data_IF_676548842993
#
_entry.id   IF_676548842993
#
_cell.length_a   1.000
_cell.length_b   1.000
_cell.length_c   1.000
_cell.angle_alpha   90.00
_cell.angle_beta   90.00
_cell.angle_gamma   90.00
#
_symmetry.space_group_name_H-M   'P 1'
#
loop_
_entity.id
_entity.type
_entity.pdbx_description
1 polymer ?
#
# COMPACT_ATOMS: atom_id res chain seq x y z
N UNK A 1 2.60 -0.83 -18.88
CA UNK A 1 3.78 -1.34 -18.32
C UNK A 1 3.73 -1.90 -17.29
N UNK A 2 4.38 -3.04 -17.22
CA UNK A 2 3.36 -3.59 -15.53
C UNK A 2 5.14 -2.90 -14.85
N UNK A 3 4.55 -3.16 -13.70
CA UNK A 3 5.18 -2.25 -12.65
C UNK A 3 5.69 -2.75 -11.49
N UNK A 4 6.80 -2.30 -10.45
CA UNK A 4 7.50 -2.65 -9.02
C UNK A 4 6.50 -2.10 -7.74
N UNK A 5 6.03 -2.89 -6.85
CA UNK A 5 5.70 -1.88 -5.82
C UNK A 5 5.35 -2.16 -4.47
N UNK A 6 5.78 -1.42 -3.34
CA UNK A 6 6.49 -1.18 -2.12
C UNK A 6 8.11 -2.50 -1.86
N UNK A 7 8.81 -1.00 -2.11
CA UNK A 7 10.31 -1.43 -2.11
C UNK A 7 10.45 -2.04 -0.75
N UNK A 8 10.97 -3.18 0.21
CA UNK A 8 11.44 -3.22 1.02
C UNK A 8 12.88 -3.46 0.50
N UNK A 9 14.27 -2.73 0.52
CA UNK A 9 15.77 -3.43 0.70
C UNK A 9 15.31 -4.09 2.04
N UNK A 10 15.66 -5.51 1.45
CA UNK A 10 15.68 -6.38 2.00
C UNK A 10 17.36 -6.37 2.70
N UNK A 11 17.55 -6.53 3.88
CA UNK A 11 19.05 -6.42 4.51
C UNK A 11 19.46 -8.20 3.79
N UNK A 12 20.47 -8.39 3.50
CA UNK A 12 21.10 -9.14 2.67
C UNK A 12 21.02 -10.28 3.68
N UNK A 13 20.24 -11.49 3.31
CA UNK A 13 20.04 -12.64 4.30
C UNK A 13 20.35 -13.92 3.16
N UNK A 14 21.53 -14.57 3.98
CA UNK A 14 21.98 -15.57 3.60
C UNK A 14 20.76 -17.03 3.52
N UNK A 15 19.81 -16.73 2.89
CA UNK A 15 19.04 -17.59 2.39
C UNK A 15 18.41 -18.63 1.13
N UNK A 16 19.20 -19.70 1.08
CA UNK A 16 19.32 -20.68 -0.72
C UNK A 16 17.88 -19.92 -1.22
N UNK A 17 18.81 -20.00 -3.11
CA UNK A 17 17.35 -19.27 -3.74
C UNK A 17 16.13 -20.61 -3.82
N UNK A 18 15.59 -20.10 -3.15
CA UNK A 18 14.16 -21.31 -3.18
C UNK A 18 13.04 -20.39 -4.07
N UNK A 19 13.33 -20.02 -5.20
CA UNK A 19 12.32 -19.67 -6.24
C UNK A 19 11.80 -20.18 -7.05
N UNK A 20 10.45 -19.93 -7.22
CA UNK A 20 9.53 -20.77 -8.51
C UNK A 20 9.22 -19.77 -9.82
N UNK A 21 9.40 -20.58 -10.42
CA UNK A 21 9.32 -20.14 -12.03
C UNK A 21 10.61 -18.80 -11.84
N UNK A 22 10.92 -18.04 -13.25
CA UNK A 22 11.39 -17.37 -13.94
C UNK A 22 12.86 -17.60 -14.33
N UNK A 23 13.96 -17.08 -14.37
CA UNK A 23 14.78 -16.63 -15.40
C UNK A 23 16.30 -16.89 -14.40
N UNK A 24 17.74 -17.22 -14.92
CA UNK A 24 18.77 -17.49 -14.46
C UNK A 24 19.68 -16.56 -15.66
N UNK A 25 20.31 -16.11 -15.06
CA UNK A 25 21.51 -15.52 -16.10
C UNK A 25 22.62 -15.15 -15.37
N UNK A 26 24.18 -15.20 -16.44
CA UNK A 26 25.09 -14.56 -16.09
C UNK A 26 25.45 -12.79 -16.28
N UNK A 27 26.57 -11.94 -15.40
CA UNK A 27 26.23 -11.05 -16.29
C UNK A 27 27.85 -10.23 -15.35
N UNK A 28 28.39 -8.90 -15.47
CA UNK A 28 29.12 -8.46 -14.56
C UNK A 28 28.63 -7.37 -14.61
N UNK A 29 29.30 -6.60 -12.70
CA UNK A 29 28.60 -5.29 -12.88
C UNK A 29 28.85 -3.89 -14.11
N UNK A 30 30.02 -4.33 -14.57
CA UNK A 30 30.70 -3.37 -15.79
C UNK A 30 29.77 -3.30 -16.67
N UNK A 31 28.96 -4.68 -17.10
CA UNK A 31 28.17 -4.85 -18.25
C UNK A 31 26.35 -4.46 -17.84
N UNK A 32 26.55 -4.41 -16.39
CA UNK A 32 24.90 -3.85 -15.86
C UNK A 32 25.10 -1.98 -15.81
N UNK A 33 26.23 -1.53 -15.16
CA UNK A 33 26.56 -0.26 -15.26
C UNK A 33 26.11 0.27 -16.97
N UNK A 34 27.14 -0.19 -17.65
CA UNK A 34 27.03 0.46 -19.04
C UNK A 34 25.89 0.17 -19.76
N UNK A 35 24.87 -1.06 -19.57
CA UNK A 35 23.20 -0.82 -20.41
C UNK A 35 22.75 -0.38 -19.52
N UNK A 36 23.11 0.45 -17.76
CA UNK A 36 21.74 0.94 -17.48
C UNK A 36 22.20 2.80 -17.51
N UNK A 37 23.01 2.95 -17.87
CA UNK A 37 23.66 3.86 -18.56
C UNK A 37 22.90 4.81 -20.13
N UNK A 38 23.19 3.02 -20.68
CA UNK A 38 22.35 3.28 -22.01
C UNK A 38 20.69 3.40 -22.04
N UNK A 39 20.22 3.49 -20.88
CA UNK A 39 18.49 3.45 -20.58
C UNK A 39 18.04 1.65 -20.34
N UNK A 40 18.38 1.04 -20.48
CA UNK A 40 18.07 -0.61 -19.66
C UNK A 40 17.76 0.01 -18.29
N UNK A 41 16.22 -0.54 -18.23
CA UNK A 41 15.61 -0.25 -17.02
C UNK A 41 16.12 -1.10 -16.00
N UNK A 42 15.84 -2.75 -16.73
CA UNK A 42 16.22 -3.72 -15.92
C UNK A 42 17.41 -3.20 -15.14
N UNK A 43 18.73 -3.17 -16.09
CA UNK A 43 20.12 -2.77 -15.75
C UNK A 43 20.06 -1.59 -14.14
N UNK A 44 19.82 -0.65 -14.84
CA UNK A 44 19.11 0.27 -13.36
C UNK A 44 18.85 0.19 -12.35
N UNK A 45 17.84 -1.32 -12.42
CA UNK A 45 17.09 -1.18 -11.13
C UNK A 45 18.09 -2.29 -10.80
N UNK A 46 18.55 -3.47 -10.99
CA UNK A 46 19.88 -3.94 -10.61
C UNK A 46 21.21 -3.78 -10.19
N UNK A 47 21.62 -2.37 -10.63
CA UNK A 47 22.21 -1.43 -10.07
C UNK A 47 22.17 -0.63 -9.64
N UNK A 48 21.18 0.07 -9.06
CA UNK A 48 20.45 0.77 -7.58
C UNK A 48 20.39 -0.55 -6.73
N UNK A 49 20.80 -2.07 -6.82
CA UNK A 49 20.34 -2.61 -5.89
C UNK A 49 22.00 -3.05 -5.21
N UNK A 50 22.67 -2.36 -5.54
CA UNK A 50 24.55 -2.74 -5.31
C UNK A 50 24.75 -2.18 -4.27
N UNK A 51 25.31 -2.96 -3.30
CA UNK A 51 25.92 -2.27 -1.79
C UNK A 51 27.58 -1.55 -2.44
N UNK A 52 27.82 -0.85 -1.25
CA UNK A 52 29.13 -0.11 -1.24
C UNK A 52 29.89 -0.93 -0.48
N UNK A 53 29.68 -2.36 -0.23
CA UNK A 53 31.18 -2.49 0.84
C UNK A 53 31.83 -3.31 -0.32
N UNK A 54 33.17 -3.76 0.52
CA UNK A 54 34.37 -4.47 -0.74
C UNK A 54 33.78 -5.65 -1.82
N UNK A 55 33.15 -4.85 -2.64
CA UNK A 55 33.08 -6.46 -3.66
C UNK A 55 33.89 -6.78 -4.70
N UNK A 56 34.10 -8.36 -5.60
CA UNK A 56 34.68 -8.37 -6.21
C UNK A 56 34.99 -7.21 -7.67
N UNK A 57 35.63 -7.49 -8.18
CA UNK A 57 36.49 -6.61 -9.68
C UNK A 57 35.30 -6.15 -10.07
N UNK A 58 34.75 -5.34 -11.05
CA UNK A 58 33.89 -5.09 -12.00
C UNK A 58 33.76 -6.05 -13.05
N UNK A 59 34.70 -6.77 -13.74
CA UNK A 59 34.53 -8.06 -14.25
C UNK A 59 34.40 -9.35 -14.03
N UNK A 60 34.09 -9.49 -12.74
CA UNK A 60 33.47 -10.73 -11.62
C UNK A 60 32.98 -11.43 -12.00
N UNK A 61 32.26 -12.42 -12.17
CA UNK A 61 30.81 -12.57 -12.75
C UNK A 61 29.64 -12.80 -11.65
N UNK A 62 28.72 -12.37 -12.32
CA UNK A 62 27.29 -12.00 -11.15
C UNK A 62 26.47 -13.17 -11.63
N UNK A 63 25.91 -14.14 -10.70
CA UNK A 63 24.92 -14.94 -11.50
C UNK A 63 23.36 -14.15 -10.63
N UNK A 64 22.92 -13.55 -11.71
CA UNK A 64 21.49 -13.00 -11.54
C UNK A 64 20.21 -14.45 -11.83
N UNK A 65 19.33 -14.17 -10.18
CA UNK A 65 18.01 -15.34 -10.50
C UNK A 65 17.12 -14.25 -10.25
N UNK A 66 15.91 -14.41 -11.13
CA UNK A 66 14.83 -13.60 -10.98
C UNK A 66 13.42 -14.57 -10.53
N UNK A 67 12.92 -14.57 -10.27
CA UNK A 67 11.81 -15.50 -9.92
C UNK A 67 10.47 -15.30 -8.99
N UNK A 68 9.78 -16.13 -8.22
CA UNK A 68 8.85 -15.89 -7.30
C UNK A 68 8.89 -16.94 -5.98
N UNK A 69 9.12 -16.07 -4.70
CA UNK A 69 9.31 -16.54 -3.70
C UNK A 69 8.45 -16.64 -2.61
N UNK A 70 7.03 -16.30 -3.35
CA UNK A 70 5.61 -16.24 -2.70
C UNK A 70 5.82 -16.27 -1.19
N UNK A 71 6.68 -15.18 -0.48
CA UNK A 71 6.63 -14.97 1.18
C UNK A 71 5.72 -13.67 1.44
N UNK A 72 5.41 -12.84 0.34
CA UNK A 72 4.63 -12.01 0.21
C UNK A 72 3.24 -12.21 0.33
N UNK A 73 3.16 -13.29 1.64
CA UNK A 73 1.76 -13.87 2.42
C UNK A 73 0.55 -12.94 2.55
N UNK A 74 -0.62 -13.04 2.80
CA UNK A 74 -1.62 -11.82 3.04
C UNK A 74 -2.00 -10.77 2.07
N UNK A 75 -1.61 -10.37 1.04
CA UNK A 75 -1.61 -9.58 -0.31
C UNK A 75 -3.52 -9.48 -0.38
N UNK A 76 -4.12 -8.26 -0.32
CA UNK A 76 -5.28 -8.11 -1.70
C UNK A 76 -4.61 -7.37 -2.43
N UNK A 77 -5.09 -7.81 -4.13
CA UNK A 77 -6.16 -9.13 -4.12
C UNK A 77 -4.96 -10.53 -4.05
N UNK A 78 -5.95 -11.33 -3.64
CA UNK A 78 -5.66 -12.50 -3.22
C UNK A 78 -4.96 -12.84 -4.59
N UNK A 79 -3.92 -13.87 -5.08
CA UNK A 79 -2.79 -14.32 -5.90
C UNK A 79 -2.22 -13.52 -6.24
N UNK A 80 -1.73 -11.93 -5.71
CA UNK A 80 -1.23 -10.87 -6.44
C UNK A 80 0.53 -11.39 -6.17
N UNK A 81 1.12 -11.47 -7.46
CA UNK A 81 2.54 -12.16 -7.82
C UNK A 81 3.50 -11.32 -7.17
N UNK A 82 4.17 -11.63 -6.74
CA UNK A 82 5.70 -11.11 -5.90
C UNK A 82 6.79 -11.40 -7.28
N UNK A 83 8.33 -10.51 -7.05
CA UNK A 83 9.00 -10.83 -8.04
C UNK A 83 10.39 -10.80 -7.21
N UNK A 84 11.36 -11.41 -6.88
CA UNK A 84 12.40 -11.68 -6.18
C UNK A 84 13.59 -11.66 -7.18
N UNK A 85 14.42 -10.71 -6.73
CA UNK A 85 16.07 -10.89 -7.72
C UNK A 85 16.86 -11.21 -6.62
N UNK A 86 17.77 -12.30 -6.95
CA UNK A 86 18.84 -13.02 -5.97
C UNK A 86 19.96 -12.45 -7.07
N UNK A 87 21.19 -12.37 -6.63
CA UNK A 87 22.73 -12.09 -6.76
C UNK A 87 23.40 -12.84 -6.00
N UNK A 88 24.31 -13.44 -6.44
CA UNK A 88 25.17 -14.33 -5.87
C UNK A 88 24.41 -15.29 -4.89
N UNK A 89 23.39 -15.26 -4.77
CA UNK A 89 22.49 -16.33 -3.97
C UNK A 89 21.86 -15.24 -3.03
N UNK A 90 22.19 -14.20 -2.48
CA UNK A 90 22.06 -13.04 -1.61
C UNK A 90 20.46 -12.39 -2.48
N UNK A 91 19.31 -12.16 -1.84
CA UNK A 91 18.40 -11.46 -1.97
C UNK A 91 18.71 -9.89 -1.95
N UNK A 92 18.79 -9.39 -2.94
CA UNK A 92 19.02 -7.63 -2.78
C UNK A 92 17.79 -7.19 -3.13
N UNK A 93 16.47 -7.68 -3.87
CA UNK A 93 15.06 -7.48 -3.80
C UNK A 93 14.36 -8.27 -3.91
N UNK A 94 13.09 -7.81 -3.16
CA UNK A 94 11.63 -8.22 -3.66
C UNK A 94 10.22 -7.16 -3.99
N UNK A 95 9.68 -7.25 -4.24
CA UNK A 95 8.45 -6.76 -4.30
C UNK A 95 7.27 -7.18 -5.10
N UNK A 96 6.00 -6.03 -4.74
CA UNK A 96 4.83 -7.27 -5.55
C UNK A 96 4.96 -6.27 -7.20
N UNK A 97 4.46 -7.19 -7.88
CA UNK A 97 3.92 -7.02 -9.52
C UNK A 97 2.47 -6.54 -9.51
N UNK A 98 2.45 -5.33 -10.18
CA UNK A 98 1.47 -4.94 -10.41
C UNK A 98 1.27 -4.37 -11.60
N UNK A 99 0.14 -4.09 -12.44
CA UNK A 99 0.00 -3.52 -13.74
C UNK A 99 -1.25 -2.34 -14.24
N UNK A 100 -1.89 -1.71 -14.97
CA UNK A 100 -2.56 -1.04 -15.53
C UNK A 100 -3.61 -2.00 -15.61
N UNK A 101 -4.96 -1.68 -16.16
CA UNK A 101 -5.84 -2.91 -16.83
C UNK A 101 -6.20 -2.68 -18.34
N UNK A 102 -5.38 -1.65 -18.70
CA UNK A 102 -4.90 -1.53 -20.47
C UNK A 102 -3.89 -2.37 -20.62
N UNK A 103 -2.90 -2.50 -19.58
CA UNK A 103 -2.26 -3.10 -20.74
C UNK A 103 -1.84 -4.70 -20.94
N UNK A 104 -0.89 -4.93 -21.58
CA UNK A 104 -1.20 -6.51 -22.40
C UNK A 104 -1.03 -7.96 -21.07
N UNK A 105 0.19 -7.28 -20.10
CA UNK A 105 -0.06 -8.25 -18.96
C UNK A 105 -0.93 -7.89 -18.14
N UNK A 106 -2.24 -7.48 -17.84
CA UNK A 106 -3.45 -7.37 -17.18
C UNK A 106 -3.86 -8.84 -17.13
N UNK A 107 -3.88 -9.89 -17.91
CA UNK A 107 -4.58 -10.98 -18.18
C UNK A 107 -3.87 -11.95 -17.36
N UNK A 108 -2.57 -11.88 -17.22
CA UNK A 108 -1.53 -12.47 -16.35
C UNK A 108 -1.30 -12.04 -14.91
N UNK A 109 -0.86 -10.70 -14.78
CA UNK A 109 -0.42 -10.23 -13.31
C UNK A 109 -2.26 -9.72 -13.09
N UNK A 110 -2.41 -9.87 -11.67
CA UNK A 110 -3.82 -9.50 -10.74
C UNK A 110 -3.56 -8.37 -10.13
N UNK A 111 -2.72 -7.79 -9.67
CA UNK A 111 -2.31 -7.03 -9.01
C UNK A 111 -2.52 -5.56 -9.88
N UNK A 112 -2.96 -4.63 -8.77
CA UNK A 112 -3.44 -3.26 -10.01
C UNK A 112 -3.07 -1.92 -9.53
N UNK A 113 -2.69 -0.67 -10.08
CA UNK A 113 -2.03 0.31 -10.17
C UNK A 113 -2.11 0.71 -8.13
N UNK A 114 -1.38 0.98 -7.58
CA UNK A 114 -2.01 1.64 -6.34
C UNK A 114 -2.68 2.94 -6.41
N UNK A 115 -3.66 2.84 -5.55
CA UNK A 115 -4.29 4.35 -5.37
C UNK A 115 -3.24 5.67 -4.54
N UNK A 116 -2.56 6.68 -4.82
CA UNK A 116 -1.32 7.38 -4.32
C UNK A 116 -1.93 8.44 -3.87
N UNK A 117 -3.12 8.84 -4.81
CA UNK A 117 -3.30 10.02 -4.08
C UNK A 117 -4.89 9.47 -3.62
N UNK A 118 -4.97 9.64 -2.53
CA UNK A 118 -6.28 8.90 -1.74
C UNK A 118 -7.03 10.19 -1.52
N UNK A 119 -7.02 11.43 -1.74
CA UNK A 119 -7.80 12.37 -1.59
C UNK A 119 -8.53 12.82 -2.61
N UNK A 120 -8.27 12.48 -4.15
CA UNK A 120 -8.92 12.70 -5.39
C UNK A 120 -10.78 12.02 -5.39
N UNK A 121 -11.52 12.85 -6.33
CA UNK A 121 -12.59 12.31 -6.39
C UNK A 121 -12.67 10.98 -6.95
N UNK A 122 -11.63 10.45 -7.94
CA UNK A 122 -11.46 8.98 -8.08
C UNK A 122 -11.25 8.29 -7.15
N UNK A 123 -10.53 8.32 -6.33
CA UNK A 123 -10.04 7.81 -5.00
C UNK A 123 -11.39 7.60 -4.61
N UNK A 124 -12.01 8.54 -4.23
CA UNK A 124 -13.52 8.64 -3.45
C UNK A 124 -14.10 7.47 -3.94
N UNK A 125 -14.49 7.55 -5.58
CA UNK A 125 -15.33 6.91 -6.09
C UNK A 125 -14.84 5.21 -6.32
N UNK A 126 -13.79 4.95 -6.49
CA UNK A 126 -13.31 3.72 -6.22
C UNK A 126 -13.94 3.23 -4.78
N UNK A 127 -12.95 4.13 -3.76
CA UNK A 127 -13.43 3.42 -2.47
C UNK A 127 -14.74 2.82 -2.13
N UNK A 128 -16.38 3.38 -2.75
CA UNK A 128 -17.25 3.77 -2.80
C UNK A 128 -17.70 2.80 -4.04
N UNK A 129 -16.94 2.65 -5.12
CA UNK A 129 -17.48 1.14 -5.47
C UNK A 129 -17.26 -0.58 -4.85
N UNK A 130 -15.40 -0.35 -4.06
CA UNK A 130 -15.44 -0.89 -3.87
C UNK A 130 -16.23 -1.75 -2.14
N UNK A 131 -16.55 -0.66 -1.72
CA UNK A 131 -17.61 -0.93 -0.68
C UNK A 131 -18.98 -0.87 -0.87
N UNK A 132 -19.56 -0.99 -2.26
CA UNK A 132 -21.29 -1.15 -2.75
C UNK A 132 -20.49 -2.66 -3.20
N UNK A 133 -19.54 -3.03 -3.67
CA UNK A 133 -19.60 -4.20 -4.71
C UNK A 133 -19.33 -5.52 -2.93
N UNK A 134 -18.52 -5.20 -1.87
CA UNK A 134 -18.81 -5.52 -0.61
C UNK A 134 -19.83 -6.00 -0.13
N UNK A 135 -20.79 -4.74 -0.16
CA UNK A 135 -22.03 -5.21 0.45
C UNK A 135 -23.35 -5.97 -0.45
N UNK A 136 -23.30 -5.58 -2.01
CA UNK A 136 -23.82 -6.13 -2.47
C UNK A 136 -23.33 -7.48 -3.21
N UNK A 137 -22.16 -8.20 -3.68
CA UNK A 137 -21.99 -9.34 -4.51
C UNK A 137 -21.33 -9.98 -3.16
N UNK A 138 -20.42 -9.79 -1.90
CA UNK A 138 -20.01 -10.42 -1.28
C UNK A 138 -20.52 -11.38 -0.27
N UNK A 139 -21.08 -12.76 -0.49
CA UNK A 139 -21.56 -13.60 0.56
C UNK A 139 -21.16 -13.66 1.99
N UNK A 140 -19.96 -13.90 2.11
CA UNK A 140 -19.03 -13.77 3.09
C UNK A 140 -19.25 -12.57 4.15
N UNK A 141 -19.53 -11.62 3.42
CA UNK A 141 -19.37 -10.19 3.85
C UNK A 141 -20.55 -9.75 5.31
N UNK A 142 -20.53 -9.44 6.48
CA UNK A 142 -21.85 -9.24 6.80
C UNK A 142 -22.58 -7.92 5.90
N UNK A 143 -23.74 -7.91 5.83
CA UNK A 143 -24.98 -7.31 5.55
C UNK A 143 -25.01 -6.28 6.35
N UNK A 144 -24.99 -5.19 5.48
CA UNK A 144 -25.75 -3.96 5.98
C UNK A 144 -27.35 -4.42 7.05
N UNK A 145 -27.21 -3.69 8.08
CA UNK A 145 -28.48 -4.16 9.24
C UNK A 145 -29.73 -4.04 8.02
N UNK A 146 -30.73 -4.30 8.73
CA UNK A 146 -32.16 -4.19 7.88
C UNK A 146 -32.57 -3.00 8.53
N UNK A 147 -32.25 -2.50 9.83
CA UNK A 147 -32.28 -1.30 10.15
C UNK A 147 -30.97 -0.33 10.78
N UNK A 148 -30.76 0.86 10.73
CA UNK A 148 -29.42 1.12 10.55
C UNK A 148 -28.88 1.34 12.51
N UNK A 149 -27.63 1.00 12.88
CA UNK A 149 -27.34 1.18 13.99
C UNK A 149 -27.84 2.00 14.86
N UNK A 150 -27.96 1.82 16.15
CA UNK A 150 -27.67 3.72 16.76
C UNK A 150 -26.36 3.96 17.10
N UNK A 151 -26.38 5.18 16.67
CA UNK A 151 -25.17 6.15 16.63
C UNK A 151 -24.64 6.12 17.91
N UNK A 152 -23.01 6.37 17.86
CA UNK A 152 -22.17 7.20 19.01
C UNK A 152 -23.23 8.11 19.58
N UNK A 153 -22.90 8.36 20.69
CA UNK A 153 -23.37 9.63 21.46
C UNK A 153 -22.98 11.03 20.56
N UNK A 154 -22.04 11.15 19.84
CA UNK A 154 -21.44 12.26 19.34
C UNK A 154 -21.17 11.44 17.96
N UNK A 155 -21.06 12.64 17.04
CA UNK A 155 -20.25 11.80 15.74
C UNK A 155 -19.50 13.41 14.91
N UNK A 156 -18.62 12.68 14.44
CA UNK A 156 -18.33 14.20 13.63
C UNK A 156 -18.87 14.83 12.79
N UNK A 157 -19.36 15.71 12.36
CA UNK A 157 -20.39 16.54 11.32
C UNK A 157 -19.60 16.59 9.99
N UNK A 158 -19.18 16.29 9.07
CA UNK A 158 -18.33 16.34 7.68
C UNK A 158 -19.47 16.64 6.75
N UNK A 159 -20.36 17.35 6.59
CA UNK A 159 -21.14 17.86 5.41
C UNK A 159 -20.65 19.19 5.21
N UNK A 160 -20.17 19.92 5.71
CA UNK A 160 -18.76 20.81 5.71
C UNK A 160 -17.65 21.06 5.73
N UNK A 161 -16.80 20.47 5.14
CA UNK A 161 -15.24 20.17 5.13
C UNK A 161 -14.58 21.53 5.47
N UNK A 162 -15.31 22.24 5.39
CA UNK A 162 -14.23 24.10 6.28
C UNK A 162 -14.52 23.92 7.54
N UNK A 163 -16.29 23.31 7.80
CA UNK A 163 -16.69 23.41 9.10
C UNK A 163 -16.87 22.37 9.91
N UNK A 164 -16.11 21.23 10.45
CA UNK A 164 -16.43 20.13 10.83
C UNK A 164 -16.45 20.39 12.14
N UNK A 165 -17.67 19.53 12.98
CA UNK A 165 -18.38 19.89 13.72
C UNK A 165 -18.66 18.69 14.84
N UNK A 166 -18.78 18.79 15.99
CA UNK A 166 -19.43 17.48 17.12
C UNK A 166 -21.19 17.72 16.76
N UNK A 167 -21.46 17.05 16.59
CA UNK A 167 -23.35 16.74 17.11
C UNK A 167 -23.72 15.45 17.98
N UNK A 168 -24.44 16.15 18.77
CA UNK A 168 -25.34 15.07 19.83
C UNK A 168 -26.24 14.26 18.82
N UNK A 169 -26.22 13.08 19.01
CA UNK A 169 -26.68 12.29 18.42
C UNK A 169 -28.02 11.65 18.85
N UNK A 170 -27.96 11.65 20.49
CA UNK A 170 -28.89 11.25 21.68
C UNK A 170 -29.15 9.80 21.20
N UNK A 171 -28.25 8.71 20.69
CA UNK A 171 -28.73 7.48 20.78
C UNK A 171 -30.11 6.93 19.49
N UNK A 172 -29.95 8.06 18.48
CA UNK A 172 -30.80 8.10 17.44
C UNK A 172 -30.08 7.10 16.41
N UNK A 173 -30.82 6.62 15.29
CA UNK A 173 -30.30 5.40 14.50
C UNK A 173 -29.83 6.42 13.26
N UNK A 174 -28.64 5.60 12.30
CA UNK A 174 -28.18 6.19 11.30
C UNK A 174 -27.02 5.90 10.76
N UNK A 175 -26.45 5.95 9.59
CA UNK A 175 -25.14 5.31 9.09
C UNK A 175 -24.07 5.94 9.47
N UNK A 176 -23.05 5.91 9.96
CA UNK A 176 -21.88 6.12 9.93
C UNK A 176 -20.35 5.63 9.80
N UNK A 177 -19.51 6.15 9.37
CA UNK A 177 -18.42 5.66 9.04
C UNK A 177 -17.25 5.77 10.40
N UNK A 178 -16.62 4.55 10.65
CA UNK A 178 -15.74 4.59 11.81
C UNK A 178 -14.25 4.80 11.43
N UNK A 179 -13.41 5.97 12.02
CA UNK A 179 -11.73 5.23 11.08
C UNK A 179 -11.52 4.59 12.55
N UNK A 180 -10.67 3.14 11.55
CA UNK A 180 -9.91 2.05 12.77
C UNK A 180 -8.61 2.51 13.02
N UNK A 181 -8.38 3.57 13.39
CA UNK A 181 -6.84 3.76 13.71
C UNK A 181 -6.54 3.28 15.33
N UNK A 182 -5.30 2.82 15.80
CA UNK A 182 -5.49 2.63 17.10
C UNK A 182 -4.87 3.98 17.81
N UNK A 183 -5.28 4.70 18.77
CA UNK A 183 -5.19 5.48 19.35
C UNK A 183 -3.87 5.69 20.41
N UNK A 184 -3.21 4.48 20.51
CA UNK A 184 -1.90 4.46 21.44
C UNK A 184 -1.90 5.12 22.49
N UNK A 185 -0.85 6.17 22.72
CA UNK A 185 -0.72 7.19 23.61
C UNK A 185 -2.06 8.18 24.27
N UNK A 186 -2.46 8.82 25.04
CA UNK A 186 -3.36 10.09 24.89
C UNK A 186 -3.17 11.20 23.59
N UNK A 187 -4.26 11.30 22.88
CA UNK A 187 -4.05 11.99 22.06
C UNK A 187 -4.74 13.80 22.26
N UNK A 188 -3.27 14.54 22.09
CA UNK A 188 -3.16 15.90 22.46
C UNK A 188 -4.72 16.86 21.69
N UNK A 189 -5.16 16.11 20.97
CA UNK A 189 -6.00 16.50 20.57
C UNK A 189 -7.84 15.89 20.59
N UNK A 190 -7.96 15.86 22.54
CA UNK A 190 -9.08 14.99 21.93
C UNK A 190 -10.68 15.60 22.78
N UNK A 191 -11.60 15.10 22.38
CA UNK A 191 -12.88 15.96 23.31
C UNK A 191 -13.03 15.67 24.95
N UNK A 192 -13.14 17.18 25.52
CA UNK A 192 -12.96 16.70 27.03
C UNK A 192 -14.51 17.45 27.35
N UNK A 193 -14.48 17.47 28.89
CA UNK A 193 -15.68 18.41 29.42
C UNK A 193 -15.43 20.11 28.99
N UNK A 194 -14.56 20.12 29.20
CA UNK A 194 -13.95 21.72 28.82
C UNK A 194 -13.98 22.30 27.72
N UNK A 195 -13.84 21.59 26.53
CA UNK A 195 -14.18 21.79 25.16
C UNK A 195 -14.76 21.65 24.51
N UNK A 196 -15.83 20.94 25.16
CA UNK A 196 -16.94 20.12 24.30
C UNK A 196 -17.90 20.94 23.28
N UNK A 197 -18.22 21.95 24.65
CA UNK A 197 -18.71 23.38 23.33
C UNK A 197 -18.33 24.51 22.63
N UNK A 198 -17.01 24.04 22.29
CA UNK A 198 -16.34 24.61 21.40
C UNK A 198 -16.06 23.98 20.30
N UNK A 199 -16.23 22.15 20.31
CA UNK A 199 -16.63 21.26 19.55
C UNK A 199 -17.26 21.32 18.97
N UNK A 200 -19.27 21.38 19.69
CA UNK A 200 -20.16 21.39 19.05
C UNK A 200 -20.34 22.31 18.20
N UNK A 201 -19.60 23.47 18.19
CA UNK A 201 -19.24 25.07 17.00
C UNK A 201 -18.71 24.20 16.25
N UNK A 202 -16.97 24.11 16.28
CA UNK A 202 -16.78 24.21 15.16
C UNK A 202 -15.17 23.47 15.98
N UNK A 203 -14.84 22.36 14.64
CA UNK A 203 -13.28 22.30 15.24
C UNK A 203 -12.36 22.46 14.20
N UNK A 204 -11.48 22.97 14.55
CA UNK A 204 -10.50 23.94 14.02
C UNK A 204 -9.55 22.90 13.03
N UNK A 205 -9.28 22.69 12.23
CA UNK A 205 -8.67 21.86 11.86
C UNK A 205 -7.36 21.75 11.56
N UNK A 206 -6.81 22.98 12.09
CA UNK A 206 -5.15 23.51 12.36
C UNK A 206 -4.90 22.63 13.43
N UNK A 207 -5.74 22.18 14.50
CA UNK A 207 -5.14 21.01 15.66
C UNK A 207 -5.60 20.01 15.50
N UNK A 208 -6.12 19.50 14.10
CA UNK A 208 -6.20 17.89 13.69
C UNK A 208 -4.33 17.16 13.48
N UNK A 209 -4.28 16.21 13.80
CA UNK A 209 -3.37 15.56 13.27
C UNK A 209 -3.18 15.73 11.89
N UNK A 210 -1.75 15.61 10.93
CA UNK A 210 -1.72 15.37 10.28
C UNK A 210 -2.10 14.07 9.10
N UNK A 211 -2.06 13.05 9.85
CA UNK A 211 -2.63 11.95 9.30
C UNK A 211 -4.70 11.91 8.77
N UNK A 212 -5.20 13.21 9.07
CA UNK A 212 -6.70 13.49 9.23
C UNK A 212 -6.87 14.49 8.14
N UNK A 213 -5.78 15.34 8.17
CA UNK A 213 -6.04 16.43 7.25
C UNK A 213 -5.21 15.85 5.98
#
# INVERSE_FOLDING_TARGET
MAHLGLLQKVHPSRGGDQTSGGFTYRTTWAEVASRASEGCRWCQLVYATKEEEEEPGPESPLRIVVGSQGCLQNCTPKGTQDLSVFIDDTLHFIGYVYTTADDPAAQYIVARNRVLDVGTTKSLALAKQSLDECIYTHNSCPRPLALPPFLPTRLIDCSNVAHPRLIATDGTRGSYAALSYVWGEPQPHSTTVSNLETYLKFIDPEHLPQTIL
#
